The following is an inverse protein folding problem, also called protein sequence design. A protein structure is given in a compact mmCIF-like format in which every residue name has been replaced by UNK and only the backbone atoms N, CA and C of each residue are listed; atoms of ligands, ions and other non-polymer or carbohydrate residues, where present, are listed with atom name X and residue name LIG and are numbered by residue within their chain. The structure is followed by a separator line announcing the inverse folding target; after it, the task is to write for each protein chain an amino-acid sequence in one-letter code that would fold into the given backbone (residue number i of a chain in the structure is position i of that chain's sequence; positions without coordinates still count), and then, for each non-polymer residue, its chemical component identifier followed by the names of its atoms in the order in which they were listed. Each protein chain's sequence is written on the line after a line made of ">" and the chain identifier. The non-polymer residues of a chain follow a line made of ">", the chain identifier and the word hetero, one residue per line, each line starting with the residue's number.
data_IF_589945669333
#
_entry.id   IF_589945669333
#
_cell.length_a   1.000
_cell.length_b   1.000
_cell.length_c   1.000
_cell.angle_alpha   90.00
_cell.angle_beta   90.00
_cell.angle_gamma   90.00
#
_symmetry.space_group_name_H-M   'P 1'
#
loop_
_entity.id
_entity.type
_entity.pdbx_description
1 polymer ?
#
# COMPACT_ATOMS: atom_id res chain seq x y z
N UNK A 1 12.18 -43.57 17.85
CA UNK A 1 12.85 -43.05 16.59
C UNK A 1 11.46 -42.44 15.63
N UNK A 2 10.78 -41.18 16.31
CA UNK A 2 9.89 -40.57 15.43
C UNK A 2 10.59 -39.03 14.70
N UNK A 3 10.63 -38.93 13.46
CA UNK A 3 11.42 -37.39 13.06
C UNK A 3 10.31 -36.43 13.53
N UNK A 4 10.95 -35.58 13.94
CA UNK A 4 9.93 -33.95 13.89
C UNK A 4 9.98 -33.51 13.16
N UNK A 5 8.62 -32.75 12.69
CA UNK A 5 8.73 -32.05 11.55
C UNK A 5 8.65 -30.44 12.09
N UNK A 6 9.13 -29.95 11.78
CA UNK A 6 9.34 -28.15 12.10
C UNK A 6 8.33 -27.77 10.88
N UNK A 7 7.23 -27.77 11.10
CA UNK A 7 5.89 -26.69 9.60
C UNK A 7 6.02 -25.05 9.97
N UNK A 8 7.09 -24.56 9.90
CA UNK A 8 7.38 -23.65 9.79
C UNK A 8 6.89 -22.68 8.69
N UNK A 9 5.12 -22.56 8.78
CA UNK A 9 4.50 -21.60 7.69
C UNK A 9 5.24 -19.69 8.00
N UNK A 10 6.67 -19.70 7.02
CA UNK A 10 6.93 -18.29 7.39
C UNK A 10 5.92 -17.57 6.67
N UNK A 11 5.52 -16.10 6.80
CA UNK A 11 5.26 -15.37 5.95
C UNK A 11 5.62 -15.09 5.11
N UNK A 12 4.81 -15.05 3.95
CA UNK A 12 5.05 -14.37 2.39
C UNK A 12 3.09 -13.98 2.05
N UNK A 13 2.33 -13.26 2.69
CA UNK A 13 1.96 -12.63 2.03
C UNK A 13 2.46 -10.94 1.80
N UNK A 14 3.23 -10.94 0.45
CA UNK A 14 3.16 -9.84 0.05
C UNK A 14 1.95 -8.90 -0.28
N UNK A 15 2.24 -7.59 0.26
CA UNK A 15 1.37 -6.42 0.48
C UNK A 15 0.75 -6.31 -1.10
N UNK A 16 0.29 -7.22 -1.66
CA UNK A 16 -0.33 -6.40 -3.09
C UNK A 16 -1.28 -5.48 -2.82
N UNK A 17 -0.73 -3.83 -2.88
CA UNK A 17 -1.63 -2.93 -2.98
C UNK A 17 -3.09 -3.27 -3.17
N UNK A 18 -3.72 -3.44 -2.21
CA UNK A 18 -5.34 -4.10 -2.72
C UNK A 18 -6.00 -2.60 -2.63
N UNK A 19 -6.00 -1.86 -2.52
CA UNK A 19 -6.25 -0.35 -2.53
C UNK A 19 -5.49 0.95 -3.55
N UNK A 20 -6.11 1.42 -4.45
CA UNK A 20 -5.79 2.84 -4.78
C UNK A 20 -5.28 3.62 -3.94
N UNK A 21 -3.95 4.22 -3.52
CA UNK A 21 -3.73 5.41 -2.67
C UNK A 21 -3.77 6.36 -2.81
N UNK A 22 -4.48 6.82 -4.02
CA UNK A 22 -5.02 8.29 -4.49
C UNK A 22 -6.89 8.39 -3.96
N UNK A 23 -7.33 6.88 -4.87
CA UNK A 23 -8.85 7.44 -4.90
C UNK A 23 -9.44 6.67 -3.60
N UNK A 24 -8.77 5.24 -2.81
CA UNK A 24 -9.15 4.43 -1.87
C UNK A 24 -9.76 3.62 -2.28
N UNK A 25 -10.29 3.53 -3.84
CA UNK A 25 -10.80 1.82 -4.36
C UNK A 25 -10.15 1.38 -4.45
N UNK A 26 -10.66 -0.10 -4.47
CA UNK A 26 -10.18 -1.52 -4.37
C UNK A 26 -9.85 -1.63 -5.94
N UNK A 27 -8.06 -2.10 -6.03
CA UNK A 27 -7.72 -2.72 -6.99
C UNK A 27 -8.65 -3.81 -7.15
N UNK A 28 -9.39 -4.49 -8.46
CA UNK A 28 -10.28 -5.70 -8.71
C UNK A 28 -8.95 -7.06 -8.61
N UNK A 29 -8.16 -6.96 -7.58
CA UNK A 29 -7.37 -8.30 -7.92
C UNK A 29 -6.25 -8.39 -8.84
N UNK A 30 -6.41 -7.26 -9.74
CA UNK A 30 -4.88 -6.81 -10.53
C UNK A 30 -3.84 -6.53 -9.75
N UNK A 31 -2.54 -7.11 -9.96
CA UNK A 31 -1.54 -6.71 -8.93
C UNK A 31 -1.24 -5.34 -9.34
N UNK A 32 -0.79 -4.34 -8.46
CA UNK A 32 -1.14 -2.56 -8.75
C UNK A 32 -0.37 -2.29 -10.14
N UNK A 33 -0.43 -1.40 -10.94
CA UNK A 33 -1.31 -0.69 -11.30
C UNK A 33 -1.88 -0.17 -12.03
N UNK A 34 -2.44 -1.27 -13.37
CA UNK A 34 -2.42 -0.98 -14.69
C UNK A 34 -4.42 -1.52 -15.26
N UNK A 35 -5.70 -1.53 -14.19
CA UNK A 35 -6.93 -1.19 -14.59
C UNK A 35 -6.34 0.08 -15.29
N UNK A 36 -7.07 0.75 -16.28
CA UNK A 36 -6.71 1.87 -17.39
C UNK A 36 -7.71 2.70 -16.09
N UNK A 37 -8.47 2.13 -15.69
CA UNK A 37 -9.34 3.50 -14.50
C UNK A 37 -8.26 3.66 -13.41
N UNK A 38 -6.96 3.27 -13.04
CA UNK A 38 -5.90 3.89 -12.24
C UNK A 38 -4.56 4.42 -12.64
N UNK A 39 -4.75 4.71 -13.88
CA UNK A 39 -3.23 4.82 -14.45
C UNK A 39 -3.48 6.20 -14.10
N UNK A 40 -4.01 7.35 -14.08
CA UNK A 40 -3.81 8.83 -14.08
C UNK A 40 -3.56 8.73 -12.06
N UNK A 41 -4.55 7.28 -11.37
CA UNK A 41 -4.08 7.51 -9.85
C UNK A 41 -2.37 7.56 -9.53
N UNK A 42 -1.86 6.10 -10.46
CA UNK A 42 -0.77 6.49 -10.25
C UNK A 42 0.30 7.32 -10.58
N UNK A 43 -0.19 8.21 -11.77
CA UNK A 43 0.74 9.57 -12.19
C UNK A 43 0.74 10.47 -11.00
N UNK A 44 -0.13 10.64 -10.66
CA UNK A 44 -0.85 11.58 -9.23
C UNK A 44 0.47 11.15 -8.29
N UNK A 45 0.18 9.84 -7.62
CA UNK A 45 0.91 9.20 -6.44
C UNK A 45 2.50 9.69 -6.62
N UNK A 46 2.98 9.37 -7.63
CA UNK A 46 4.41 10.03 -7.87
C UNK A 46 5.01 11.12 -7.24
N UNK A 47 3.71 12.27 -8.24
CA UNK A 47 4.11 13.89 -7.19
C UNK A 47 3.43 14.12 -6.75
N UNK A 48 2.08 13.26 -5.91
CA UNK A 48 1.17 13.93 -4.26
C UNK A 48 1.76 12.80 -3.60
N UNK A 49 1.56 13.11 -2.41
CA UNK A 49 1.19 11.79 -1.06
C UNK A 49 0.23 11.32 -1.21
N UNK A 50 0.35 9.98 -1.12
CA UNK A 50 -0.98 8.75 -1.18
C UNK A 50 -1.82 9.38 0.27
N UNK A 51 -2.99 9.70 -0.09
CA UNK A 51 -4.10 9.97 0.43
C UNK A 51 -5.29 9.19 1.69
N UNK A 52 -4.65 7.28 1.10
CA UNK A 52 -5.18 6.52 1.46
C UNK A 52 -4.27 5.60 1.54
N UNK A 53 -4.42 4.60 2.70
CA UNK A 53 -3.49 3.47 3.08
C UNK A 53 -4.11 2.00 1.87
N UNK A 54 -2.93 1.77 1.21
CA UNK A 54 -2.45 0.59 0.16
C UNK A 54 -3.65 -0.39 0.19
N UNK A 55 -3.01 -0.72 1.96
CA UNK A 55 -3.41 -1.89 2.38
C UNK A 55 -4.83 -2.63 2.99
N UNK A 56 -5.73 -0.90 3.70
CA UNK A 56 -6.48 -1.04 4.85
C UNK A 56 -7.28 -0.04 4.35
N UNK A 57 -7.49 1.19 3.18
CA UNK A 57 -8.00 1.86 2.68
C UNK A 57 -8.84 3.05 3.47
N UNK A 58 -7.84 3.09 4.26
CA UNK A 58 -7.53 4.04 5.69
C UNK A 58 -7.06 5.64 5.18
N UNK A 59 -7.46 6.40 5.18
CA UNK A 59 -6.63 8.14 5.17
C UNK A 59 -5.81 8.09 5.82
N UNK A 60 -4.52 8.67 5.47
CA UNK A 60 -3.22 8.65 5.49
C UNK A 60 -3.37 9.99 6.40
N UNK A 61 -2.16 10.56 7.58
CA UNK A 61 -1.80 11.97 7.73
C UNK A 61 -0.56 11.71 6.94
N UNK A 62 -1.14 12.72 6.16
CA UNK A 62 -0.08 13.76 5.11
C UNK A 62 0.62 14.57 5.91
N UNK A 63 1.92 14.98 5.77
CA UNK A 63 2.74 15.69 6.33
C UNK A 63 3.75 16.47 5.18
N UNK A 64 3.55 17.37 4.19
CA UNK A 64 4.27 17.88 3.75
C UNK A 64 5.47 19.06 4.27
N UNK A 65 6.69 18.55 3.18
CA UNK A 65 7.90 19.11 3.54
C UNK A 65 8.56 19.69 2.30
N UNK A 66 9.37 20.87 2.98
CA UNK A 66 10.49 20.97 1.82
C UNK A 66 11.06 20.40 0.63
N UNK A 67 11.27 19.02 1.53
CA UNK A 67 12.29 18.43 1.07
C UNK A 67 11.50 16.80 0.69
N UNK A 68 10.25 17.14 0.56
CA UNK A 68 9.37 15.69 0.46
C UNK A 68 8.39 15.55 1.22
N UNK A 69 7.50 14.55 1.73
CA UNK A 69 6.19 14.20 2.35
C UNK A 69 6.69 12.58 2.67
N UNK A 70 5.98 12.41 4.15
CA UNK A 70 5.66 11.55 5.05
C UNK A 70 4.07 11.65 5.19
N UNK A 71 3.57 10.15 4.73
CA UNK A 71 2.15 9.48 4.97
C UNK A 71 1.74 8.37 5.86
N UNK A 72 1.37 8.73 6.83
CA UNK A 72 1.73 7.62 8.11
C UNK A 72 -0.40 7.11 8.05
N UNK A 73 0.01 5.93 8.42
CA UNK A 73 -1.02 5.11 8.33
C UNK A 73 -1.47 4.41 9.91
N UNK A 74 -2.65 5.22 10.60
CA UNK A 74 -2.49 4.42 12.17
C UNK A 74 -2.54 3.04 12.38
N UNK A 75 -2.53 2.43 11.42
CA UNK A 75 -2.67 0.45 11.76
C UNK A 75 -1.47 0.30 10.46
N UNK A 76 -0.95 0.60 9.37
CA UNK A 76 0.53 0.05 8.89
C UNK A 76 1.63 0.91 9.29
N UNK A 77 1.75 1.78 9.76
CA UNK A 77 3.05 3.13 9.62
C UNK A 77 2.84 4.32 8.64
N UNK A 78 3.99 4.56 8.67
CA UNK A 78 4.42 5.83 8.06
C UNK A 78 5.21 4.86 6.75
N UNK A 79 4.37 5.36 5.31
CA UNK A 79 4.90 5.54 3.96
C UNK A 79 5.93 6.79 3.73
N UNK A 80 7.00 6.79 2.90
CA UNK A 80 7.66 7.78 2.45
C UNK A 80 8.31 7.73 0.78
N UNK A 81 8.22 7.97 0.56
CA UNK A 81 8.80 8.46 -1.47
C UNK A 81 10.19 7.93 -1.14
#
# INVERSE_FOLDING_TARGET
>A
MIPNSPGSTGSTTGSTAAFCGHCGVPSDGGDSPASDVHHRCGERLAMEPPRYCAACRRRMKVQVTPLGWTAECSRHGVLAP
#
